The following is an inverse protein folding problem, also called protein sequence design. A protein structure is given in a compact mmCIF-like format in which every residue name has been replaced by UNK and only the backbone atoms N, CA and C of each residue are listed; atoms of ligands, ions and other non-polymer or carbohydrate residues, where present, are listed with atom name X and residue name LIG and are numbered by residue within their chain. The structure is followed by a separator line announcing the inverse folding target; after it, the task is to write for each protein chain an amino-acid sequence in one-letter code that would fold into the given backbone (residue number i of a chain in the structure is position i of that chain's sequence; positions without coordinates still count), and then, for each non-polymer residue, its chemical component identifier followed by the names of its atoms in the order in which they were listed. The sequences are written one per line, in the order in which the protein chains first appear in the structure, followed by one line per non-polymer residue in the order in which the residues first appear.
data_IF_923867316932
#
_entry.id   IF_923867316932
#
_cell.length_a   1.000
_cell.length_b   1.000
_cell.length_c   1.000
_cell.angle_alpha   90.00
_cell.angle_beta   90.00
_cell.angle_gamma   90.00
#
_symmetry.space_group_name_H-M   'P 1'
#
loop_
_entity.id
_entity.type
_entity.pdbx_description
1 polymer ?
#
# COMPACT_ATOMS: atom_id res chain seq x y z
N UNK A 1 -14.43 -11.61 -13.04
CA UNK A 1 -14.52 -10.30 -12.99
C UNK A 1 -12.92 -10.50 -12.35
N UNK A 2 -12.26 -9.44 -12.49
CA UNK A 2 -11.47 -8.92 -11.91
C UNK A 2 -11.07 -7.18 -11.73
N UNK A 3 -10.73 -7.08 -10.39
CA UNK A 3 -10.14 -5.54 -9.92
C UNK A 3 -9.00 -5.45 -9.74
N UNK A 4 -7.90 -4.54 -10.52
CA UNK A 4 -6.58 -4.20 -10.56
C UNK A 4 -6.97 -2.88 -9.68
N UNK A 5 -5.61 -2.60 -8.37
CA UNK A 5 -5.66 -1.67 -7.82
C UNK A 5 -4.26 -1.22 -7.77
N UNK A 6 -3.94 -0.05 -8.46
CA UNK A 6 -2.74 0.34 -8.49
C UNK A 6 -2.35 1.11 -7.44
N UNK A 7 -1.30 0.98 -6.55
CA UNK A 7 -1.10 1.71 -5.33
C UNK A 7 0.17 2.47 -5.39
N UNK A 8 0.26 4.00 -5.76
CA UNK A 8 1.73 4.44 -5.38
C UNK A 8 1.89 5.01 -3.53
N UNK A 9 2.76 4.38 -3.35
CA UNK A 9 3.76 4.64 -2.38
C UNK A 9 3.17 3.03 -1.28
N UNK A 10 2.82 2.12 -1.76
CA UNK A 10 3.03 0.59 -1.09
C UNK A 10 1.83 1.12 -0.40
N UNK A 11 1.37 -0.70 -0.01
CA UNK A 11 0.12 -0.93 0.61
C UNK A 11 0.71 -1.34 2.03
N UNK A 12 -0.26 -1.78 2.93
CA UNK A 12 0.07 -2.46 3.98
C UNK A 12 -0.64 -3.41 3.87
N UNK A 13 -0.36 -4.75 4.84
CA UNK A 13 -1.43 -5.99 4.69
C UNK A 13 -2.56 -5.60 5.05
N UNK A 14 -2.64 -5.12 6.07
CA UNK A 14 -4.50 -5.02 6.72
C UNK A 14 -5.27 -4.15 5.31
N UNK A 15 -4.58 -2.95 4.88
CA UNK A 15 -5.52 -1.95 3.65
C UNK A 15 -5.71 -3.18 2.57
N UNK A 16 -4.34 -4.22 2.26
CA UNK A 16 -5.29 -4.96 1.48
C UNK A 16 -5.94 -6.15 1.63
N UNK A 17 -6.46 -6.44 2.96
CA UNK A 17 -7.43 -7.35 3.45
C UNK A 17 -8.72 -6.91 3.78
N UNK A 18 -8.74 -5.49 4.01
CA UNK A 18 -9.75 -4.86 3.99
C UNK A 18 -10.80 -4.54 2.71
N UNK A 19 -9.55 -4.19 1.99
CA UNK A 19 -10.28 -4.03 0.14
C UNK A 19 -10.77 -5.35 -0.02
N UNK A 20 -9.93 -6.25 0.18
CA UNK A 20 -10.74 -8.00 -0.27
C UNK A 20 -11.96 -8.69 0.42
N UNK A 21 -11.86 -8.07 2.06
CA UNK A 21 -13.27 -8.54 2.68
C UNK A 21 -14.13 -7.46 1.72
N UNK A 22 -14.00 -6.04 1.45
CA UNK A 22 -14.70 -5.30 0.65
C UNK A 22 -15.56 -5.76 -0.51
N UNK A 23 -14.86 -6.29 -1.15
CA UNK A 23 -14.83 -6.59 -2.76
C UNK A 23 -15.92 -7.96 -2.72
N UNK A 24 -14.97 -8.78 -1.56
CA UNK A 24 -15.56 -10.16 -1.62
C UNK A 24 -17.41 -9.89 -1.23
N UNK A 25 -17.62 -8.72 -0.06
CA UNK A 25 -18.89 -8.21 0.46
C UNK A 25 -20.06 -7.93 -1.15
N UNK A 26 -19.72 -7.03 -1.72
CA UNK A 26 -20.12 -6.24 -2.92
C UNK A 26 -20.07 -6.81 -4.00
N UNK A 27 -19.17 -7.91 -4.14
CA UNK A 27 -19.14 -8.75 -5.72
C UNK A 27 -18.74 -9.95 -5.75
N UNK A 28 -19.27 -10.81 -5.18
CA UNK A 28 -18.67 -12.35 -4.90
C UNK A 28 -18.65 -12.83 -6.01
N UNK A 29 -16.97 -13.73 -6.14
CA UNK A 29 -16.68 -14.14 -7.27
C UNK A 29 -15.82 -13.43 -7.93
N UNK A 30 -15.49 -12.15 -7.71
CA UNK A 30 -14.47 -11.29 -8.40
C UNK A 30 -12.94 -11.31 -7.26
N UNK A 31 -11.99 -11.87 -8.76
CA UNK A 31 -10.67 -11.72 -8.17
C UNK A 31 -10.00 -10.01 -7.73
N UNK A 32 -9.26 -10.21 -6.99
CA UNK A 32 -7.86 -8.65 -6.57
C UNK A 32 -6.61 -8.76 -7.08
N UNK A 33 -6.26 -7.93 -7.68
CA UNK A 33 -4.84 -8.01 -7.90
C UNK A 33 -4.22 -6.63 -7.33
N UNK A 34 -3.73 -6.47 -6.64
CA UNK A 34 -2.47 -5.59 -6.06
C UNK A 34 -1.25 -5.27 -7.07
N UNK A 35 -0.67 -4.14 -7.90
CA UNK A 35 -0.13 -3.75 -7.84
C UNK A 35 0.53 -2.49 -7.17
N UNK A 36 1.60 -2.90 -6.22
CA UNK A 36 2.19 -2.10 -5.55
C UNK A 36 3.78 -1.89 -5.66
N UNK A 37 3.92 -0.43 -5.22
CA UNK A 37 5.85 -0.24 -5.27
C UNK A 37 6.28 -1.19 -4.14
N UNK A 38 6.04 -1.07 -2.82
CA UNK A 38 6.25 -1.63 -1.71
C UNK A 38 4.90 -2.56 -1.13
N UNK A 39 5.53 -3.74 0.12
CA UNK A 39 4.70 -4.06 0.91
C UNK A 39 4.87 -3.51 2.17
N UNK A 40 4.26 -2.23 2.90
CA UNK A 40 4.90 -2.10 4.41
C UNK A 40 3.90 -2.82 5.20
N UNK A 41 5.01 -3.05 5.80
CA UNK A 41 5.44 -3.86 7.32
C UNK A 41 4.85 -2.82 8.37
N UNK A 42 4.32 -2.91 9.55
CA UNK A 42 4.08 -2.00 10.93
C UNK A 42 5.57 -1.67 11.28
N UNK A 43 5.97 -2.26 11.01
CA UNK A 43 7.98 -2.09 11.73
C UNK A 43 8.49 -0.45 11.03
N UNK A 44 8.31 -1.24 9.54
CA UNK A 44 8.55 -0.28 8.11
C UNK A 44 7.87 0.45 7.84
N UNK A 45 6.59 1.04 8.91
CA UNK A 45 5.93 1.72 8.07
C UNK A 45 6.28 3.04 8.80
N UNK A 46 6.80 2.78 10.15
CA UNK A 46 7.07 4.51 11.24
C UNK A 46 8.26 4.49 10.50
N UNK A 47 9.95 3.86 10.25
CA UNK A 47 10.73 3.93 9.16
C UNK A 47 10.70 4.40 7.97
N UNK A 48 9.59 4.18 7.37
CA UNK A 48 9.49 4.85 5.94
C UNK A 48 8.32 6.56 6.12
N UNK A 49 7.86 6.76 7.11
CA UNK A 49 7.20 7.93 7.77
C UNK A 49 8.58 8.81 8.27
N UNK A 50 9.38 8.29 9.01
CA UNK A 50 10.43 9.30 9.38
C UNK A 50 11.56 9.23 8.32
N UNK A 51 11.54 8.48 7.47
CA UNK A 51 12.64 8.59 6.61
C UNK A 51 12.04 9.55 5.17
N UNK A 52 11.23 9.82 5.11
CA UNK A 52 10.26 11.21 4.51
C UNK A 52 11.15 12.27 4.80
N UNK A 53 10.75 12.36 6.34
CA UNK A 53 10.79 13.48 6.60
C UNK A 53 12.52 14.51 6.97
N UNK A 54 13.13 13.53 6.83
CA UNK A 54 14.46 13.73 6.34
C UNK A 54 15.22 13.97 5.20
N UNK A 55 14.57 14.92 4.96
CA UNK A 55 15.31 15.94 3.60
C UNK A 55 16.60 15.98 5.02
N UNK A 56 17.66 15.64 4.12
CA UNK A 56 18.87 15.91 4.54
C UNK A 56 19.45 17.52 4.42
N UNK A 57 19.46 18.27 5.68
CA UNK A 57 19.89 19.85 5.24
C UNK A 57 20.90 19.41 3.87
N UNK A 58 21.23 19.30 3.06
CA UNK A 58 22.81 19.36 2.48
C UNK A 58 22.93 19.37 0.78
N UNK A 59 21.59 18.59 0.58
CA UNK A 59 21.84 18.41 -0.97
C UNK A 59 20.57 19.08 -2.19
N UNK A 60 21.21 20.32 -1.99
CA UNK A 60 20.83 21.65 -3.36
C UNK A 60 21.98 21.44 -3.81
N UNK A 61 22.10 20.74 -5.06
CA UNK A 61 23.00 20.89 -6.07
C UNK A 61 22.14 20.08 -7.64
#
# INVERSE_FOLDING_TARGET
PFLVLDLGGGVTVCEAARVKDLVVALHPGTGILFLVTRIKKPILLNLLLFAYDSLVPGQGF
#
